data_IF_283101868318
#
_entry.id   IF_283101868318
#
_cell.length_a   1.000
_cell.length_b   1.000
_cell.length_c   1.000
_cell.angle_alpha   90.00
_cell.angle_beta   90.00
_cell.angle_gamma   90.00
#
_symmetry.space_group_name_H-M   'P 1'
#
loop_
_entity.id
_entity.type
_entity.pdbx_description
1 polymer ?
#
# COMPACT_ATOMS: atom_id res chain seq x y z
N UNK A 1 -14.14 -15.75 -16.89
CA UNK A 1 -12.61 -15.07 -17.74
C UNK A 1 -11.69 -14.77 -17.61
N UNK A 2 -10.63 -14.58 -18.28
CA UNK A 2 -9.17 -15.31 -18.17
C UNK A 2 -8.60 -13.82 -17.68
N UNK A 3 -8.17 -13.46 -16.85
CA UNK A 3 -7.02 -12.48 -16.45
C UNK A 3 -6.39 -12.14 -17.26
N UNK A 4 -5.37 -13.11 -18.15
CA UNK A 4 -4.53 -12.98 -19.57
C UNK A 4 -5.35 -12.03 -20.41
N UNK A 5 -6.66 -12.09 -20.65
CA UNK A 5 -7.29 -11.62 -21.57
C UNK A 5 -7.62 -9.82 -21.06
N UNK A 6 -7.99 -9.97 -19.52
CA UNK A 6 -7.67 -8.59 -18.94
C UNK A 6 -7.09 -7.50 -19.57
N UNK A 7 -5.31 -8.32 -19.12
CA UNK A 7 -3.68 -7.44 -18.88
C UNK A 7 -4.09 -6.97 -20.34
N UNK A 8 -4.19 -8.35 -21.69
CA UNK A 8 -3.88 -7.73 -22.77
C UNK A 8 -4.78 -6.40 -23.18
N UNK A 9 -6.34 -6.38 -22.95
CA UNK A 9 -6.97 -5.38 -23.26
C UNK A 9 -6.55 -3.82 -22.54
N UNK A 10 -5.73 -4.10 -21.12
CA UNK A 10 -5.13 -3.01 -20.69
C UNK A 10 -3.71 -2.46 -21.58
N UNK A 11 -2.74 -3.76 -22.02
CA UNK A 11 -1.83 -3.34 -22.24
C UNK A 11 -1.90 -2.66 -23.95
N UNK A 12 -2.88 -3.37 -24.38
CA UNK A 12 -3.08 -2.42 -25.97
C UNK A 12 -4.05 -1.35 -25.48
N UNK A 13 -4.28 -0.51 -24.17
CA UNK A 13 -4.84 0.76 -24.00
C UNK A 13 -5.93 0.82 -23.84
N UNK A 14 -6.82 -0.17 -23.48
CA UNK A 14 -8.36 -0.02 -23.46
C UNK A 14 -8.54 -0.05 -21.86
N UNK A 15 -9.59 0.77 -21.35
CA UNK A 15 -9.90 0.91 -19.61
C UNK A 15 -10.50 -0.19 -19.07
N UNK A 16 -10.29 -0.49 -18.27
CA UNK A 16 -11.19 -1.95 -17.85
C UNK A 16 -12.44 -0.98 -16.92
N UNK A 17 -13.70 -1.55 -17.48
CA UNK A 17 -14.82 -1.89 -17.30
C UNK A 17 -15.41 -2.20 -15.36
N UNK A 18 -16.14 -2.01 -15.19
CA UNK A 18 -16.89 -2.24 -13.91
C UNK A 18 -16.91 -3.37 -13.61
N UNK A 19 -17.51 -4.37 -14.88
CA UNK A 19 -17.45 -5.87 -14.52
C UNK A 19 -16.23 -6.40 -14.14
N UNK A 20 -15.03 -6.20 -15.22
CA UNK A 20 -13.61 -6.68 -15.02
C UNK A 20 -13.24 -6.57 -13.88
N UNK A 21 -13.17 -5.01 -13.09
CA UNK A 21 -12.72 -4.90 -11.83
C UNK A 21 -13.71 -5.59 -10.82
N UNK A 22 -14.76 -5.71 -10.88
CA UNK A 22 -15.33 -6.47 -10.00
C UNK A 22 -14.94 -7.95 -9.87
N UNK A 23 -14.78 -8.71 -11.20
CA UNK A 23 -14.42 -9.95 -11.13
C UNK A 23 -12.81 -10.04 -10.33
N UNK A 24 -11.80 -9.36 -10.79
CA UNK A 24 -10.86 -8.96 -10.14
C UNK A 24 -10.65 -8.63 -8.86
N UNK A 25 -11.61 -8.54 -8.00
CA UNK A 25 -11.88 -8.33 -6.46
C UNK A 25 -12.31 -9.55 -5.95
N UNK A 26 -12.99 -10.42 -6.81
CA UNK A 26 -13.76 -11.39 -6.41
C UNK A 26 -13.42 -12.57 -7.06
N UNK A 27 -11.78 -12.27 -7.39
CA UNK A 27 -10.98 -13.49 -7.92
C UNK A 27 -11.02 -15.09 -6.22
N UNK A 28 -11.42 -15.87 -6.56
CA UNK A 28 -10.87 -16.98 -5.80
C UNK A 28 -9.45 -17.70 -5.43
N UNK A 29 -9.63 -17.99 -4.33
CA UNK A 29 -7.79 -17.94 -4.26
C UNK A 29 -7.00 -18.58 -4.70
N UNK A 30 -7.34 -20.07 -5.92
CA UNK A 30 -6.87 -20.69 -6.51
C UNK A 30 -6.55 -19.81 -7.67
N UNK A 31 -7.03 -18.60 -7.93
CA UNK A 31 -7.14 -17.96 -9.26
C UNK A 31 -5.84 -16.75 -8.50
N UNK A 32 -5.52 -16.71 -7.74
CA UNK A 32 -5.01 -15.35 -7.17
C UNK A 32 -3.29 -15.59 -8.24
N UNK A 33 -2.47 -16.68 -8.42
CA UNK A 33 -1.46 -16.95 -8.81
C UNK A 33 -1.59 -16.12 -10.65
N UNK A 34 -2.61 -16.83 -11.30
CA UNK A 34 -2.50 -16.28 -12.43
C UNK A 34 -3.10 -14.38 -12.29
N UNK A 35 -4.24 -14.43 -11.60
CA UNK A 35 -4.28 -13.21 -11.35
C UNK A 35 -3.23 -11.91 -10.76
N UNK A 36 -2.14 -12.70 -10.17
CA UNK A 36 -0.99 -11.87 -9.69
C UNK A 36 0.00 -11.95 -11.01
N UNK A 37 0.01 -12.76 -11.57
CA UNK A 37 0.55 -12.70 -13.27
C UNK A 37 0.23 -11.80 -14.23
N UNK A 38 -1.00 -11.56 -14.39
CA UNK A 38 -1.32 -10.92 -15.66
C UNK A 38 -1.39 -9.63 -14.25
N UNK A 39 -1.61 -9.11 -13.25
CA UNK A 39 -1.70 -7.81 -13.11
C UNK A 39 0.23 -7.33 -12.97
N UNK A 40 0.87 -8.58 -12.98
CA UNK A 40 2.64 -7.70 -12.89
C UNK A 40 2.96 -7.56 -14.32
N UNK A 41 2.40 -8.37 -15.54
CA UNK A 41 2.33 -8.08 -16.86
C UNK A 41 2.46 -6.42 -17.05
N UNK A 42 1.16 -6.06 -16.62
CA UNK A 42 0.29 -4.60 -16.76
C UNK A 42 1.69 -3.76 -15.89
N UNK A 43 1.95 -3.95 -14.71
CA UNK A 43 2.89 -3.23 -13.63
C UNK A 43 4.14 -3.01 -14.28
N UNK A 44 4.84 -4.43 -15.20
CA UNK A 44 6.03 -4.46 -15.90
C UNK A 44 6.07 -3.28 -16.73
N UNK A 45 4.96 -3.78 -18.05
CA UNK A 45 4.88 -2.61 -18.76
C UNK A 45 5.07 -0.94 -18.61
N UNK A 46 4.28 -0.53 -17.76
CA UNK A 46 4.41 0.66 -17.27
C UNK A 46 5.16 1.15 -16.56
N UNK A 47 5.70 0.72 -15.45
CA UNK A 47 6.62 0.59 -14.12
C UNK A 47 7.82 0.48 -14.07
N UNK A 48 7.92 -1.07 -15.31
CA UNK A 48 9.49 -2.33 -14.85
C UNK A 48 9.02 -2.88 -13.60
N UNK A 49 10.15 -3.34 -13.61
CA UNK A 49 10.77 -4.01 -12.34
C UNK A 49 11.34 -3.44 -10.86
N UNK A 50 10.99 -2.04 -11.17
CA UNK A 50 11.82 -1.29 -9.98
C UNK A 50 9.99 -1.02 -8.80
N UNK A 51 10.34 -1.19 -7.51
CA UNK A 51 9.89 -0.79 -6.19
C UNK A 51 10.31 -0.08 -5.22
N UNK A 52 8.97 0.90 -5.58
CA UNK A 52 9.63 2.15 -4.40
C UNK A 52 8.52 1.70 -2.92
N UNK A 53 9.72 1.10 -2.14
CA UNK A 53 9.27 1.18 -0.53
C UNK A 53 8.85 2.69 -0.06
N UNK A 54 7.95 2.46 1.08
CA UNK A 54 7.78 3.50 1.41
C UNK A 54 7.84 2.97 3.23
N UNK A 55 8.41 3.76 4.32
CA UNK A 55 8.18 3.52 5.35
C UNK A 55 8.08 4.32 6.61
N UNK A 56 6.87 4.23 6.96
CA UNK A 56 6.33 5.30 7.86
C UNK A 56 6.95 5.37 9.13
N UNK A 57 7.42 6.50 10.00
CA UNK A 57 7.80 6.65 11.29
C UNK A 57 6.58 7.39 11.62
N UNK A 58 5.36 6.73 12.60
CA UNK A 58 4.74 7.51 13.58
C UNK A 58 4.94 8.26 14.49
N UNK A 59 5.56 9.58 14.04
CA UNK A 59 5.66 10.71 15.27
C UNK A 59 5.26 10.87 16.59
N UNK A 60 3.77 10.87 16.47
CA UNK A 60 2.89 11.02 17.38
C UNK A 60 1.66 9.90 17.57
N UNK A 61 1.42 9.25 18.45
CA UNK A 61 0.07 8.27 18.55
C UNK A 61 -0.76 8.76 19.72
N UNK A 62 -2.08 8.43 19.04
CA UNK A 62 -3.82 8.36 19.87
C UNK A 62 -3.45 9.87 20.62
N UNK A 63 -2.91 10.82 20.60
CA UNK A 63 -3.36 12.12 20.96
C UNK A 63 -3.58 13.35 20.25
N UNK A 64 -4.44 13.20 18.58
CA UNK A 64 -4.80 13.97 17.76
C UNK A 64 -6.29 14.35 17.67
N UNK A 65 -6.12 16.06 17.79
CA UNK A 65 -7.29 16.43 18.60
C UNK A 65 -8.09 16.67 17.38
N UNK A 66 -7.89 15.71 16.24
CA UNK A 66 -9.31 15.45 15.44
C UNK A 66 -10.23 14.55 15.28
N UNK A 67 -11.00 14.64 14.53
CA UNK A 67 -12.30 13.73 15.03
C UNK A 67 -12.54 13.48 13.73
N UNK A 68 -11.73 12.22 13.24
CA UNK A 68 -11.84 11.51 11.65
C UNK A 68 -12.13 9.79 12.09
N UNK A 69 -13.31 9.52 11.75
CA UNK A 69 -14.30 8.83 11.67
C UNK A 69 -13.13 7.47 11.71
N UNK A 70 -12.75 7.36 10.26
CA UNK A 70 -11.83 5.68 9.99
C UNK A 70 -10.68 5.74 11.05
N UNK A 71 -9.59 6.75 11.68
CA UNK A 71 -8.99 7.35 12.37
C UNK A 71 -8.09 6.52 13.77
N UNK A 72 -7.80 5.03 13.60
CA UNK A 72 -7.61 5.25 15.45
C UNK A 72 -6.66 6.28 16.33
N UNK A 73 -6.02 7.15 15.72
CA UNK A 73 -5.37 8.50 16.78
C UNK A 73 -6.55 9.20 16.82
N UNK A 74 -7.81 9.35 16.24
CA UNK A 74 -8.75 10.65 16.58
C UNK A 74 -8.94 10.66 17.72
N UNK A 75 -9.45 11.55 18.18
CA UNK A 75 -9.82 12.28 19.94
C UNK A 75 -10.83 11.32 20.22
N UNK A 76 -11.61 10.86 19.44
CA UNK A 76 -13.27 9.90 19.18
C UNK A 76 -12.71 8.68 19.44
N UNK A 77 -11.70 8.04 19.32
CA UNK A 77 -10.93 6.80 18.92
C UNK A 77 -10.76 5.96 20.22
N UNK A 78 -11.59 4.86 20.70
CA UNK A 78 -11.50 4.03 21.22
C UNK A 78 -10.62 2.39 21.12
N UNK A 79 -10.29 2.74 20.30
CA UNK A 79 -9.05 2.13 20.02
C UNK A 79 -7.71 1.63 20.44
N UNK A 80 -7.50 0.12 20.99
CA UNK A 80 -6.48 0.14 22.15
C UNK A 80 -4.94 0.18 21.03
N UNK A 81 -4.71 1.26 21.20
CA UNK A 81 -3.38 1.55 21.05
C UNK A 81 -2.56 2.40 21.38
N UNK A 82 -1.21 2.56 21.23
CA UNK A 82 -0.34 2.56 22.09
C UNK A 82 -0.38 4.24 21.95
N UNK A 83 -0.10 5.12 22.98
CA UNK A 83 -0.83 6.37 23.08
C UNK A 83 0.83 7.38 23.29
N UNK A 84 1.02 8.93 23.03
CA UNK A 84 2.16 9.09 23.06
C UNK A 84 2.42 10.76 22.27
N UNK A 85 3.41 11.24 23.22
CA UNK A 85 3.55 12.64 22.03
C UNK A 85 4.35 12.64 21.07
N UNK A 86 4.46 13.99 20.46
CA UNK A 86 5.41 13.85 19.69
C UNK A 86 6.72 13.63 20.03
N UNK A 87 7.26 12.40 19.08
CA UNK A 87 8.89 12.85 19.36
C UNK A 87 9.96 13.53 19.12
N UNK A 88 10.94 13.37 19.57
CA UNK A 88 11.87 14.45 19.72
C UNK A 88 12.27 14.81 18.67
N UNK A 89 13.11 15.89 18.19
CA UNK A 89 14.08 16.27 16.66
C UNK A 89 15.03 14.80 17.02
N UNK A 90 15.89 14.71 17.87
CA UNK A 90 16.86 13.16 17.87
C UNK A 90 16.41 12.18 18.05
N UNK A 91 15.18 11.69 17.99
CA UNK A 91 14.32 10.14 17.83
C UNK A 91 13.54 10.53 16.32
N UNK A 92 13.18 11.60 15.83
CA UNK A 92 12.79 11.75 14.72
C UNK A 92 14.20 11.53 13.04
N UNK A 93 14.83 12.31 13.97
CA UNK A 93 15.93 11.92 12.98
C UNK A 93 16.43 10.21 12.62
N UNK A 94 16.50 9.57 14.17
CA UNK A 94 17.03 8.25 14.15
C UNK A 94 16.07 7.18 13.79
N UNK A 95 14.95 7.67 13.56
CA UNK A 95 13.82 6.82 12.63
C UNK A 95 14.25 7.04 11.47
N UNK A 96 14.23 8.22 11.10
CA UNK A 96 14.46 8.29 9.05
C UNK A 96 15.76 7.67 9.09
N UNK A 97 17.07 7.78 9.43
CA UNK A 97 18.10 7.47 9.43
C UNK A 97 18.06 5.75 9.50
N UNK A 98 17.17 4.96 10.29
CA UNK A 98 16.60 3.47 9.85
C UNK A 98 16.53 3.44 8.95
N UNK A 99 15.40 4.25 8.47
CA UNK A 99 14.46 4.30 7.16
C UNK A 99 15.34 4.02 5.79
N UNK A 100 16.64 5.01 6.21
CA UNK A 100 17.32 4.96 4.73
C UNK A 100 18.42 3.69 5.04
N UNK A 101 18.87 3.53 5.96
CA UNK A 101 19.63 2.01 5.49
C UNK A 101 18.82 1.02 5.39
N UNK A 102 17.46 0.65 6.43
CA UNK A 102 16.65 -0.45 5.71
C UNK A 102 16.44 -0.39 4.29
N UNK A 103 16.14 0.63 3.66
CA UNK A 103 16.19 0.51 1.98
C UNK A 103 17.11 0.66 1.19
N UNK A 104 18.46 0.67 1.47
CA UNK A 104 19.27 0.77 0.68
C UNK A 104 20.33 -0.25 1.01
N UNK A 105 20.19 -1.40 1.86
CA UNK A 105 20.67 -2.92 2.42
C UNK A 105 20.41 -3.73 0.58
N UNK A 106 21.33 -3.92 0.04
CA UNK A 106 21.08 -4.64 -1.12
C UNK A 106 20.74 -6.07 -0.59
N UNK A 107 19.60 -6.97 -1.34
CA UNK A 107 19.15 -8.27 -1.32
C UNK A 107 20.43 -9.22 -1.42
#
# INVERSE_FOLDING_TARGET
MSFDTVADRVLSGEALERHDALAVLSAPDDELAALLHAAFRVRERYHGRRVKVCQLRNARSGLCPEDCHYCSQSAISDAAIPRYRLDSVPELLAGARRAVIAMVQPA
#
